data_IF_771725685525
#
_entry.id   IF_771725685525
#
_cell.length_a   1.000
_cell.length_b   1.000
_cell.length_c   1.000
_cell.angle_alpha   90.00
_cell.angle_beta   90.00
_cell.angle_gamma   90.00
#
_symmetry.space_group_name_H-M   'P 1'
#
loop_
_entity.id
_entity.type
_entity.pdbx_description
1 polymer ?
#
# COMPACT_ATOMS: atom_id res chain seq x y z
N UNK A 1 -36.85 -49.69 73.25
CA UNK A 1 -35.08 -49.30 73.65
C UNK A 1 -35.27 -49.06 71.55
N UNK A 2 -35.34 -48.02 71.23
CA UNK A 2 -35.19 -47.41 70.07
C UNK A 2 -34.10 -47.09 69.45
N UNK A 3 -33.12 -47.22 68.55
CA UNK A 3 -32.13 -46.06 68.62
C UNK A 3 -31.78 -45.27 67.23
N UNK A 4 -32.13 -44.45 67.25
CA UNK A 4 -32.37 -42.93 66.23
C UNK A 4 -30.93 -43.10 65.18
N UNK A 5 -30.97 -43.98 63.96
CA UNK A 5 -29.53 -43.94 63.37
C UNK A 5 -29.84 -41.95 62.82
N UNK A 6 -28.66 -41.15 62.71
CA UNK A 6 -28.94 -39.68 62.31
C UNK A 6 -27.97 -40.28 60.75
N UNK A 7 -28.48 -39.62 59.75
CA UNK A 7 -27.83 -39.53 58.59
C UNK A 7 -27.45 -38.38 57.92
N UNK A 8 -26.32 -37.85 58.03
CA UNK A 8 -25.57 -36.93 57.68
C UNK A 8 -24.98 -36.77 56.49
N UNK A 9 -26.10 -35.79 55.54
CA UNK A 9 -25.72 -35.54 53.91
C UNK A 9 -24.51 -35.10 53.86
N UNK A 10 -24.03 -35.49 52.94
CA UNK A 10 -22.44 -34.72 52.97
C UNK A 10 -23.16 -33.85 51.23
N UNK A 11 -23.20 -32.91 50.98
CA UNK A 11 -23.48 -32.10 49.91
C UNK A 11 -22.19 -31.92 49.61
N UNK A 12 -21.89 -32.73 47.77
CA UNK A 12 -20.79 -32.19 47.16
C UNK A 12 -20.79 -30.87 46.41
N UNK A 13 -20.46 -30.12 46.61
CA UNK A 13 -20.24 -28.59 45.78
C UNK A 13 -19.39 -28.77 44.86
N UNK A 14 -19.92 -29.25 43.76
CA UNK A 14 -19.69 -29.93 42.65
C UNK A 14 -19.03 -28.24 41.79
N UNK A 15 -17.52 -27.33 41.98
CA UNK A 15 -16.87 -26.26 41.57
C UNK A 15 -16.43 -26.17 40.15
N UNK A 16 -17.70 -25.80 39.49
CA UNK A 16 -17.34 -25.33 38.24
C UNK A 16 -16.37 -24.61 38.04
N UNK A 17 -14.91 -24.87 37.55
CA UNK A 17 -13.96 -24.10 37.29
C UNK A 17 -14.20 -24.04 35.65
N UNK A 18 -14.48 -22.71 35.58
CA UNK A 18 -14.69 -21.76 34.37
C UNK A 18 -13.17 -21.89 33.98
N UNK A 19 -12.74 -22.38 33.23
CA UNK A 19 -11.40 -22.46 32.31
C UNK A 19 -11.99 -21.06 31.62
N UNK A 20 -11.11 -20.18 31.46
CA UNK A 20 -10.57 -19.09 30.49
C UNK A 20 -9.56 -19.36 29.93
N UNK A 21 -9.84 -19.80 28.67
CA UNK A 21 -8.88 -19.81 28.25
C UNK A 21 -8.64 -18.52 27.50
N UNK A 22 -7.61 -18.56 27.54
CA UNK A 22 -6.47 -17.07 27.16
C UNK A 22 -6.37 -17.58 25.53
N UNK A 23 -7.53 -17.05 24.42
CA UNK A 23 -7.32 -17.69 23.48
C UNK A 23 -5.97 -17.08 22.49
N UNK A 24 -4.93 -18.17 22.34
CA UNK A 24 -3.75 -17.49 21.78
C UNK A 24 -4.20 -16.35 20.67
N UNK A 25 -3.49 -15.01 20.96
CA UNK A 25 -3.92 -14.33 19.77
C UNK A 25 -3.85 -14.79 18.30
N UNK A 26 -4.69 -14.71 17.34
CA UNK A 26 -4.55 -15.34 15.99
C UNK A 26 -2.76 -14.84 15.30
N UNK A 27 -2.04 -15.12 14.97
CA UNK A 27 -1.05 -14.40 14.16
C UNK A 27 -1.33 -14.61 12.26
N UNK A 28 -1.30 -13.71 11.84
CA UNK A 28 -1.82 -13.28 10.42
C UNK A 28 0.01 -12.84 9.87
N UNK A 29 0.53 -13.34 9.08
CA UNK A 29 1.88 -13.01 7.92
C UNK A 29 1.31 -12.28 6.78
N UNK A 30 1.77 -11.19 7.04
CA UNK A 30 1.39 -10.21 5.50
C UNK A 30 2.70 -10.06 5.08
N UNK A 31 3.09 -10.11 3.61
CA UNK A 31 4.45 -10.13 2.92
C UNK A 31 3.95 -9.24 1.51
N UNK A 32 4.61 -8.55 0.95
CA UNK A 32 4.95 -7.90 0.09
C UNK A 32 5.27 -6.06 0.09
N UNK A 33 3.73 -5.27 -0.34
CA UNK A 33 4.07 -4.05 -0.74
C UNK A 33 4.43 -3.27 0.69
N UNK A 34 5.67 -2.51 0.30
CA UNK A 34 6.32 -1.61 1.31
C UNK A 34 5.08 -0.11 1.39
N UNK A 35 4.13 0.11 0.24
CA UNK A 35 3.59 0.94 0.66
C UNK A 35 2.17 0.74 1.61
N UNK A 36 1.67 -0.46 1.15
CA UNK A 36 0.75 -1.21 2.14
C UNK A 36 0.79 -0.92 3.65
N UNK A 37 2.22 -1.50 4.07
CA UNK A 37 2.84 -1.91 4.96
C UNK A 37 3.04 -0.53 5.97
N UNK A 38 3.98 0.20 5.37
CA UNK A 38 3.56 1.39 5.80
C UNK A 38 2.96 2.57 6.03
N UNK A 39 1.60 2.60 4.95
CA UNK A 39 0.35 3.42 5.32
C UNK A 39 -0.85 2.83 5.83
N UNK A 40 -0.94 1.27 5.73
CA UNK A 40 -2.26 0.74 6.53
C UNK A 40 -1.73 0.35 7.60
N UNK A 41 -0.81 -1.00 7.26
CA UNK A 41 -0.26 -1.93 8.47
C UNK A 41 0.03 -1.27 9.49
N UNK A 42 1.35 -0.80 9.37
CA UNK A 42 2.13 -0.29 10.80
C UNK A 42 0.91 0.62 11.81
N UNK A 43 0.75 1.56 10.58
CA UNK A 43 0.04 2.80 11.93
C UNK A 43 -1.44 2.25 12.47
N UNK A 44 -2.04 0.82 12.08
CA UNK A 44 -3.23 0.80 12.76
C UNK A 44 -2.84 -0.71 13.42
N UNK A 45 -1.58 -1.36 13.52
CA UNK A 45 -1.36 -2.58 14.07
C UNK A 45 -1.74 -2.89 15.83
N UNK A 46 -1.98 -1.62 16.13
CA UNK A 46 -1.90 -1.72 17.55
C UNK A 46 -3.53 -1.50 17.68
N UNK A 47 -4.11 -0.87 17.60
CA UNK A 47 -5.61 -0.52 17.35
C UNK A 47 -6.09 -1.92 16.67
N UNK A 48 -5.66 -2.49 15.62
CA UNK A 48 -6.71 -3.54 14.94
C UNK A 48 -6.07 -4.82 16.06
N UNK A 49 -4.77 -4.75 16.99
CA UNK A 49 -4.66 -6.37 17.64
C UNK A 49 -5.86 -5.97 19.26
N UNK A 50 -6.27 -4.54 19.07
CA UNK A 50 -6.93 -3.94 20.67
C UNK A 50 -8.13 -4.54 20.08
N UNK A 51 -8.37 -4.41 18.88
CA UNK A 51 -10.16 -4.62 18.18
C UNK A 51 -10.78 -5.56 18.09
N UNK A 52 -9.59 -6.81 17.16
CA UNK A 52 -9.91 -8.11 16.36
C UNK A 52 -9.05 -9.08 17.67
N UNK A 53 -8.30 -9.26 18.29
CA UNK A 53 -7.17 -9.89 19.21
C UNK A 53 -6.17 -10.42 17.98
N UNK A 54 -6.57 -10.01 16.94
CA UNK A 54 -5.32 -10.53 15.69
C UNK A 54 -4.09 -9.61 15.98
N UNK A 55 -2.89 -10.21 15.54
CA UNK A 55 -1.60 -9.91 15.75
C UNK A 55 -1.20 -10.39 14.31
N UNK A 56 -0.43 -9.18 13.41
CA UNK A 56 0.28 -9.28 12.33
C UNK A 56 1.69 -9.17 12.44
N UNK A 57 2.28 -9.82 11.76
CA UNK A 57 3.62 -9.92 10.83
C UNK A 57 4.24 -9.89 9.70
N UNK A 58 4.84 -8.51 9.41
CA UNK A 58 4.75 -7.37 8.25
C UNK A 58 6.31 -7.99 7.63
N UNK A 59 6.61 -8.10 6.77
CA UNK A 59 7.60 -8.36 5.65
C UNK A 59 7.47 -7.54 4.35
N UNK A 60 8.11 -6.36 4.25
CA UNK A 60 7.58 -5.44 3.34
C UNK A 60 9.05 -5.95 2.01
N UNK A 61 8.84 -6.47 1.17
CA UNK A 61 9.51 -7.16 0.35
C UNK A 61 9.15 -6.92 -1.41
N UNK A 62 8.11 -5.97 -1.32
CA UNK A 62 7.74 -5.65 -2.67
C UNK A 62 6.31 -6.23 -3.34
N UNK A 63 5.39 -6.42 -3.99
CA UNK A 63 4.37 -6.31 -4.84
C UNK A 63 4.59 -7.58 -4.94
N UNK A 64 5.37 -8.19 -6.03
CA UNK A 64 5.91 -9.44 -6.51
C UNK A 64 6.34 -10.22 -5.61
N UNK A 65 7.20 -10.06 -4.44
CA UNK A 65 7.59 -10.94 -3.85
C UNK A 65 6.82 -11.14 -3.26
N UNK A 66 5.99 -10.49 -2.63
CA UNK A 66 5.05 -10.83 -1.93
C UNK A 66 3.72 -11.96 -2.20
N UNK A 67 3.56 -12.21 -3.42
CA UNK A 67 2.18 -12.89 -4.36
C UNK A 67 3.24 -13.90 -4.59
N UNK A 68 4.40 -14.26 -4.64
CA UNK A 68 5.09 -15.19 -4.83
C UNK A 68 5.19 -15.88 -3.45
N UNK A 69 5.70 -14.98 -2.21
CA UNK A 69 5.57 -16.00 -0.91
C UNK A 69 4.11 -16.47 -0.52
N UNK A 70 3.01 -15.55 -1.23
CA UNK A 70 1.68 -16.34 -1.35
C UNK A 70 1.36 -17.53 -2.00
N UNK A 71 1.77 -17.56 -2.63
CA UNK A 71 1.57 -19.09 -3.67
C UNK A 71 2.29 -19.97 -3.41
N UNK A 72 3.50 -19.66 -2.65
CA UNK A 72 4.54 -20.94 -1.98
C UNK A 72 4.52 -20.83 -0.19
N UNK A 73 3.07 -20.69 0.04
CA UNK A 73 2.68 -20.52 1.66
C UNK A 73 3.53 -20.12 2.12
N UNK A 74 4.15 -19.34 2.37
CA UNK A 74 5.20 -18.43 3.14
C UNK A 74 4.02 -17.49 4.23
N UNK A 75 3.47 -16.99 3.58
CA UNK A 75 2.35 -15.82 4.08
C UNK A 75 0.79 -16.28 4.06
N UNK A 76 0.17 -15.62 4.58
CA UNK A 76 -0.96 -15.64 4.95
C UNK A 76 -1.93 -15.13 3.95
N UNK A 77 -1.62 -13.97 3.62
CA UNK A 77 -1.77 -12.98 2.70
C UNK A 77 -0.95 -11.81 1.72
N UNK A 78 -0.94 -11.45 0.52
CA UNK A 78 0.24 -10.73 0.36
C UNK A 78 -0.32 -9.47 0.03
N UNK A 79 0.90 -8.09 0.89
CA UNK A 79 0.31 -6.64 0.29
C UNK A 79 0.74 -6.43 -1.23
N UNK A 80 -0.46 -5.86 -1.25
CA UNK A 80 -0.41 -5.17 -2.87
C UNK A 80 -0.62 -3.87 -3.27
N UNK A 81 0.22 -2.90 -4.29
CA UNK A 81 -0.24 -1.95 -4.38
C UNK A 81 -0.61 -1.19 -5.91
N UNK A 82 -0.42 -2.00 -6.64
CA UNK A 82 -1.47 -2.03 -7.94
C UNK A 82 -2.30 -3.16 -7.84
N UNK A 83 -3.03 -3.30 -9.45
CA UNK A 83 -4.31 -3.89 -9.57
C UNK A 83 -3.48 -5.73 -9.80
N UNK A 84 -4.36 -6.67 -9.28
CA UNK A 84 -4.18 -7.81 -9.38
C UNK A 84 -2.97 -8.57 -10.16
N UNK A 85 -3.59 -8.26 -11.85
CA UNK A 85 -3.11 -8.49 -12.92
C UNK A 85 -1.47 -8.33 -12.82
N UNK A 86 -1.69 -6.81 -12.80
CA UNK A 86 0.09 -6.16 -12.75
C UNK A 86 0.94 -6.88 -11.38
N UNK A 87 -0.04 -7.01 -10.32
CA UNK A 87 0.71 -7.77 -8.88
C UNK A 87 1.26 -9.13 -9.40
N UNK A 88 0.40 -10.10 -9.73
CA UNK A 88 1.44 -10.94 -10.60
C UNK A 88 2.47 -11.02 -11.69
N UNK A 89 2.12 -9.76 -12.57
CA UNK A 89 2.85 -9.73 -13.85
C UNK A 89 4.59 -9.26 -13.01
N UNK A 90 4.42 -8.28 -12.22
CA UNK A 90 5.92 -8.32 -11.02
C UNK A 90 6.21 -9.25 -10.26
N UNK A 91 5.50 -10.39 -10.41
CA UNK A 91 6.42 -12.06 -9.63
C UNK A 91 7.65 -12.29 -10.62
N UNK A 92 8.62 -12.70 -10.18
CA UNK A 92 10.14 -12.69 -10.82
C UNK A 92 10.22 -14.60 -11.01
N UNK A 93 9.20 -15.10 -10.08
CA UNK A 93 9.47 -16.43 -10.64
C UNK A 93 7.81 -17.13 -11.67
N UNK A 94 8.92 -17.34 -12.76
CA UNK A 94 7.39 -17.56 -14.36
C UNK A 94 6.83 -19.01 -13.72
N UNK A 95 7.65 -20.12 -12.80
CA UNK A 95 6.45 -21.14 -12.89
C UNK A 95 5.83 -20.68 -11.63
N UNK A 96 6.04 -19.73 -10.73
CA UNK A 96 4.86 -19.45 -9.97
C UNK A 96 3.66 -19.05 -10.45
N UNK A 97 3.80 -18.07 -11.64
CA UNK A 97 2.55 -17.64 -12.05
C UNK A 97 1.32 -18.97 -12.95
N UNK A 98 1.80 -19.94 -13.30
CA UNK A 98 0.57 -20.94 -13.57
C UNK A 98 -0.10 -20.96 -12.13
N UNK A 99 0.38 -21.06 -10.83
CA UNK A 99 -0.21 -20.89 -9.81
C UNK A 99 -1.47 -20.33 -9.03
N UNK A 100 -1.36 -18.74 -9.94
CA UNK A 100 -2.05 -17.66 -9.50
C UNK A 100 -3.88 -17.97 -10.02
N UNK A 101 -4.25 -18.61 -10.47
CA UNK A 101 -5.58 -18.44 -11.12
C UNK A 101 -6.60 -18.98 -9.82
N UNK A 102 -6.59 -18.84 -8.26
CA UNK A 102 -7.17 -18.55 -7.53
C UNK A 102 -7.08 -17.55 -6.11
N UNK A 103 -6.29 -16.59 -6.80
CA UNK A 103 -5.79 -15.46 -6.63
C UNK A 103 -6.81 -14.05 -6.32
N UNK A 104 -7.44 -13.71 -5.50
CA UNK A 104 -8.43 -12.58 -5.29
C UNK A 104 -7.85 -11.67 -4.37
N UNK A 105 -8.29 -10.31 -5.04
CA UNK A 105 -8.03 -8.61 -4.62
C UNK A 105 -8.87 -8.56 -2.88
N UNK A 106 -8.62 -8.22 -2.00
CA UNK A 106 -8.82 -8.00 -0.85
C UNK A 106 -8.91 -6.25 -0.97
N UNK A 107 -9.96 -5.42 -1.85
CA UNK A 107 -8.78 -3.64 -1.61
C UNK A 107 -9.56 -3.29 -0.55
N UNK A 108 -8.16 -2.83 0.13
CA UNK A 108 -8.77 -1.91 1.52
C UNK A 108 -9.29 -0.47 1.55
N UNK A 109 -8.42 0.52 0.56
CA UNK A 109 -8.68 1.58 -0.32
C UNK A 109 -7.95 2.07 -1.69
N UNK A 110 -7.87 3.24 -1.66
CA UNK A 110 -7.19 3.34 -3.27
C UNK A 110 -6.02 4.58 -2.79
N UNK A 111 -4.99 4.79 -3.41
CA UNK A 111 -3.60 5.25 -3.46
C UNK A 111 -3.93 6.35 -4.66
N UNK A 112 -4.21 7.41 -4.53
CA UNK A 112 -3.69 8.73 -5.19
C UNK A 112 -2.64 9.32 -5.55
N UNK A 113 -2.51 8.87 -6.70
CA UNK A 113 -0.74 9.84 -7.58
C UNK A 113 -0.97 11.23 -7.64
N UNK A 114 -0.23 12.28 -7.10
CA UNK A 114 -0.39 12.94 -7.26
C UNK A 114 0.95 13.52 -8.28
N UNK A 115 1.19 14.47 -9.56
CA UNK A 115 1.66 15.20 -10.26
C UNK A 115 2.44 16.73 -8.87
N UNK A 116 3.94 16.39 -9.14
CA UNK A 116 4.40 17.40 -8.19
C UNK A 116 5.22 18.31 -8.95
N UNK A 117 5.10 19.71 -8.61
CA UNK A 117 6.48 20.29 -9.32
C UNK A 117 7.13 21.16 -8.33
N UNK A 118 8.38 21.91 -8.90
CA UNK A 118 8.92 23.34 -7.38
C UNK A 118 7.74 24.18 -7.19
N UNK A 119 8.04 25.08 -6.04
CA UNK A 119 7.09 25.31 -5.77
C UNK A 119 7.12 26.90 -7.18
N UNK A 120 7.81 26.90 -7.53
CA UNK A 120 8.42 28.36 -8.65
C UNK A 120 7.56 27.93 -9.46
N UNK A 121 7.12 26.93 -10.15
CA UNK A 121 6.74 26.61 -11.34
C UNK A 121 5.87 27.03 -11.51
N UNK A 122 5.18 27.99 -12.43
CA UNK A 122 3.95 28.67 -12.92
C UNK A 122 2.68 27.71 -13.02
N UNK A 123 3.26 26.77 -13.72
CA UNK A 123 2.21 25.32 -14.10
C UNK A 123 0.97 24.76 -12.90
N UNK A 124 -0.23 25.15 -13.30
CA UNK A 124 -0.83 24.67 -12.08
C UNK A 124 -2.15 23.27 -12.62
N UNK A 125 -2.03 23.37 -13.64
CA UNK A 125 -3.03 22.45 -14.63
C UNK A 125 -2.24 21.68 -15.55
N UNK A 126 -2.24 20.33 -15.85
CA UNK A 126 -1.72 19.82 -16.74
C UNK A 126 -2.74 18.44 -17.14
N UNK A 127 -2.59 18.38 -18.70
CA UNK A 127 -3.73 17.29 -19.93
C UNK A 127 -2.91 15.88 -19.62
N UNK A 128 -3.51 14.44 -19.89
CA UNK A 128 -2.67 13.80 -20.25
C UNK A 128 -1.74 13.92 -21.02
N UNK A 129 -2.61 13.93 -22.04
CA UNK A 129 -1.37 14.07 -22.88
C UNK A 129 -0.13 14.96 -22.68
N UNK A 130 -0.40 15.92 -22.07
CA UNK A 130 0.94 16.93 -21.72
C UNK A 130 1.78 16.23 -20.47
N UNK A 131 1.19 15.51 -19.57
CA UNK A 131 1.86 14.73 -18.52
C UNK A 131 2.95 13.94 -19.47
N UNK A 132 2.29 12.92 -20.31
CA UNK A 132 3.04 11.67 -21.16
C UNK A 132 3.89 12.37 -21.96
N UNK A 133 3.34 13.90 -22.08
CA UNK A 133 4.90 14.44 -23.24
C UNK A 133 6.12 14.80 -22.69
N UNK A 134 5.74 15.31 -21.46
CA UNK A 134 6.66 15.84 -20.55
C UNK A 134 7.54 14.22 -20.04
N UNK A 135 6.71 13.62 -19.43
CA UNK A 135 8.02 12.31 -18.83
C UNK A 135 8.28 11.57 -20.00
N UNK A 136 7.85 11.57 -20.84
CA UNK A 136 8.65 10.75 -22.19
C UNK A 136 9.88 11.72 -22.91
N UNK A 137 9.63 13.38 -22.68
CA UNK A 137 10.28 14.39 -23.50
C UNK A 137 10.28 14.65 -24.97
N UNK A 138 8.49 14.47 -25.24
CA UNK A 138 8.33 15.08 -26.23
C UNK A 138 8.08 16.42 -26.17
N UNK A 139 7.55 16.83 -25.11
CA UNK A 139 7.58 18.29 -24.60
C UNK A 139 9.47 18.32 -23.29
N UNK A 140 9.96 18.56 -23.87
CA UNK A 140 11.54 19.03 -23.47
C UNK A 140 11.13 20.40 -22.65
N UNK A 141 10.35 21.40 -22.72
CA UNK A 141 10.38 22.56 -22.13
C UNK A 141 9.04 22.98 -22.00
N UNK A 142 9.17 23.71 -20.49
CA UNK A 142 7.84 24.25 -19.76
C UNK A 142 7.02 25.16 -20.33
N UNK A 143 8.22 26.23 -20.97
CA UNK A 143 6.86 27.24 -21.88
C UNK A 143 6.28 26.51 -23.17
N UNK A 144 6.14 25.06 -23.12
CA UNK A 144 5.23 24.58 -23.94
C UNK A 144 3.93 24.36 -23.41
N UNK A 145 3.73 24.43 -22.34
CA UNK A 145 2.77 24.09 -21.30
C UNK A 145 2.63 25.28 -20.51
N UNK A 146 2.49 26.21 -20.74
CA UNK A 146 2.20 27.53 -19.93
C UNK A 146 2.93 27.68 -18.70
N UNK A 147 4.45 27.21 -18.65
CA UNK A 147 5.69 27.36 -17.68
C UNK A 147 6.57 28.23 -18.36
N UNK A 148 7.44 28.52 -17.63
CA UNK A 148 8.72 29.46 -17.99
C UNK A 148 9.46 28.86 -19.09
N UNK A 149 10.14 29.48 -19.57
CA UNK A 149 11.40 29.27 -20.73
C UNK A 149 12.73 28.26 -19.79
N UNK A 150 12.32 27.08 -19.10
CA UNK A 150 13.15 26.20 -18.64
C UNK A 150 13.19 24.69 -18.94
N UNK A 151 14.11 23.44 -19.77
CA UNK A 151 13.90 22.29 -19.82
C UNK A 151 13.61 21.66 -18.87
N UNK A 152 13.17 20.72 -19.33
CA UNK A 152 12.07 19.96 -18.12
C UNK A 152 13.26 18.76 -17.58
N UNK A 153 13.18 18.65 -16.05
CA UNK A 153 13.61 17.58 -15.54
C UNK A 153 12.76 16.71 -15.04
N UNK A 154 12.76 15.68 -15.83
CA UNK A 154 11.72 14.35 -15.10
C UNK A 154 12.42 13.80 -13.67
N UNK A 155 12.26 13.56 -12.65
CA UNK A 155 12.22 13.15 -11.29
C UNK A 155 11.57 11.55 -11.49
N UNK A 156 11.78 10.70 -11.18
CA UNK A 156 10.64 9.45 -11.09
C UNK A 156 11.89 8.76 -10.30
N UNK A 157 10.63 7.52 -9.69
CA UNK A 157 11.47 5.93 -8.48
C UNK A 157 11.88 5.61 -9.49
N UNK A 158 12.80 4.20 -8.92
CA UNK A 158 13.49 3.31 -9.35
C UNK A 158 12.44 2.02 -10.31
N UNK A 159 13.24 1.68 -11.20
CA UNK A 159 12.21 0.33 -11.66
C UNK A 159 10.79 -0.64 -11.05
N UNK A 160 11.86 -0.66 -9.69
CA UNK A 160 10.48 -1.72 -8.69
C UNK A 160 9.85 -0.67 -8.15
N UNK A 161 9.48 0.55 -8.21
CA UNK A 161 8.44 1.60 -7.96
C UNK A 161 7.27 1.26 -8.97
N UNK A 162 5.92 0.94 -7.84
CA UNK A 162 4.82 0.56 -8.20
C UNK A 162 3.94 1.95 -8.24
N UNK A 163 4.71 3.10 -7.95
CA UNK A 163 4.14 4.58 -8.09
C UNK A 163 4.30 4.48 -9.61
N UNK A 164 6.12 4.20 -9.92
CA UNK A 164 6.31 4.64 -11.55
C UNK A 164 5.52 3.64 -12.74
N UNK A 165 5.35 2.69 -11.55
CA UNK A 165 4.72 1.25 -12.99
C UNK A 165 3.21 1.97 -13.04
N UNK A 166 2.74 2.31 -12.54
CA UNK A 166 1.40 2.83 -12.30
C UNK A 166 1.04 3.89 -13.20
N UNK A 167 2.03 4.92 -13.19
CA UNK A 167 2.01 6.05 -13.56
C UNK A 167 2.40 6.19 -15.30
N UNK A 168 3.48 5.23 -15.50
CA UNK A 168 3.63 4.73 -17.19
C UNK A 168 2.42 4.06 -17.81
N UNK A 169 2.28 3.22 -16.86
CA UNK A 169 0.72 2.57 -17.65
C UNK A 169 -0.23 3.09 -18.15
N UNK A 170 -0.73 3.92 -16.56
CA UNK A 170 -1.94 4.75 -16.73
C UNK A 170 -2.03 5.88 -17.57
N UNK A 171 -0.70 6.67 -17.27
CA UNK A 171 -0.46 8.25 -18.50
C UNK A 171 0.63 8.21 -19.34
N UNK A 172 1.50 7.44 -18.92
CA UNK A 172 2.65 7.19 -20.27
C UNK A 172 2.17 6.15 -21.37
N UNK A 173 0.87 5.55 -20.90
CA UNK A 173 0.07 4.14 -21.94
C UNK A 173 1.56 3.30 -22.58
N UNK A 174 2.01 2.89 -21.60
CA UNK A 174 3.55 2.16 -20.91
C UNK A 174 5.11 2.49 -22.49
N UNK A 175 4.57 3.81 -22.68
CA UNK A 175 5.65 4.39 -23.53
C UNK A 175 6.97 4.77 -22.24
N UNK A 176 8.07 4.54 -22.36
CA UNK A 176 9.37 4.54 -21.89
C UNK A 176 9.34 6.29 -21.47
N UNK A 177 9.86 6.39 -19.86
CA UNK A 177 10.53 7.81 -19.44
C UNK A 177 11.53 8.18 -20.24
N UNK A 178 12.08 9.40 -20.76
CA UNK A 178 12.93 10.51 -21.33
C UNK A 178 14.11 9.58 -21.08
N UNK A 179 15.41 9.53 -21.19
CA UNK A 179 16.33 8.72 -21.24
C UNK A 179 17.33 9.31 -20.11
N UNK A 180 16.96 10.33 -20.09
CA UNK A 180 17.47 11.59 -19.17
C UNK A 180 17.01 11.87 -18.05
N UNK A 181 15.87 10.79 -17.51
CA UNK A 181 14.95 11.26 -16.30
C UNK A 181 15.96 10.56 -15.20
N UNK A 182 16.14 11.70 -14.29
CA UNK A 182 16.68 11.52 -12.99
C UNK A 182 16.31 10.16 -11.70
N UNK A 183 16.57 9.31 -12.24
CA UNK A 183 16.05 8.08 -11.00
C UNK A 183 16.32 8.13 -10.15
N UNK A 184 15.59 8.29 -8.84
CA UNK A 184 15.92 8.01 -7.14
C UNK A 184 15.24 7.21 -6.61
N UNK A 185 16.48 6.27 -5.68
CA UNK A 185 15.78 4.93 -4.87
C UNK A 185 14.65 5.11 -3.97
N UNK A 186 14.13 6.35 -3.70
CA UNK A 186 12.83 6.57 -2.67
C UNK A 186 12.03 7.54 -3.05
N UNK A 187 10.19 7.68 -3.20
CA UNK A 187 9.77 8.79 -3.00
C UNK A 187 10.19 10.18 -2.11
N UNK A 188 10.79 10.06 -1.31
CA UNK A 188 11.29 11.09 -0.29
C UNK A 188 12.15 11.44 -1.01
N UNK A 189 13.42 10.93 -2.12
CA UNK A 189 14.71 11.44 -3.21
C UNK A 189 13.70 11.99 -3.82
N UNK A 190 12.59 11.50 -4.65
CA UNK A 190 11.70 12.25 -5.70
C UNK A 190 11.55 13.74 -4.98
N UNK A 191 10.42 13.78 -4.35
CA UNK A 191 9.59 15.16 -3.60
C UNK A 191 11.41 16.15 -3.24
N UNK A 192 12.39 15.66 -2.32
CA UNK A 192 14.01 16.38 -1.98
C UNK A 192 13.96 17.00 -3.56
N UNK A 193 14.06 16.10 -4.61
CA UNK A 193 14.80 16.47 -5.77
C UNK A 193 13.53 17.39 -6.34
N UNK A 194 12.49 17.36 -7.05
CA UNK A 194 11.85 18.12 -6.98
C UNK A 194 11.71 19.88 -6.30
N UNK A 195 11.81 19.54 -5.30
CA UNK A 195 12.04 20.55 -4.27
C UNK A 195 13.32 21.36 -4.87
N UNK A 196 14.31 21.07 -5.32
CA UNK A 196 15.51 21.66 -5.10
C UNK A 196 16.06 22.18 -6.63
N UNK A 197 15.02 21.84 -8.22
CA UNK A 197 15.14 21.99 -8.97
C UNK A 197 13.96 22.78 -9.59
N UNK A 198 13.95 24.00 -9.98
CA UNK A 198 12.90 24.84 -10.83
C UNK A 198 12.06 23.76 -11.60
N UNK A 199 13.16 22.99 -12.81
CA UNK A 199 12.93 22.62 -13.96
C UNK A 199 12.10 20.87 -13.50
N UNK A 200 12.06 20.53 -12.28
CA UNK A 200 11.60 19.40 -11.85
C UNK A 200 10.03 19.20 -11.50
N UNK A 201 9.52 17.87 -12.36
CA UNK A 201 8.68 17.18 -12.02
C UNK A 201 8.62 16.48 -11.47
N UNK A 202 7.46 15.49 -10.92
CA UNK A 202 7.34 14.16 -10.37
C UNK A 202 6.01 13.39 -10.22
N UNK A 203 6.09 12.17 -9.94
CA UNK A 203 4.79 11.41 -9.46
C UNK A 203 4.72 10.81 -8.28
N UNK A 204 4.22 11.22 -7.10
CA UNK A 204 4.12 10.21 -5.84
C UNK A 204 2.90 10.18 -5.63
N UNK A 205 2.67 9.26 -4.42
CA UNK A 205 1.61 9.20 -3.82
C UNK A 205 1.51 10.22 -2.54
N UNK A 206 0.14 10.38 -2.77
CA UNK A 206 -0.82 11.51 -2.29
C UNK A 206 -0.09 11.56 -0.50
N UNK A 207 0.05 9.95 0.01
CA UNK A 207 0.04 9.94 1.51
C UNK A 207 1.88 9.75 2.00
N UNK A 208 2.80 10.20 0.64
CA UNK A 208 4.44 10.85 1.20
C UNK A 208 4.24 12.17 1.04
N UNK A 209 3.30 12.68 0.20
CA UNK A 209 3.03 14.33 0.17
C UNK A 209 2.50 14.86 2.25
N UNK A 210 1.83 13.99 2.35
CA UNK A 210 1.49 14.93 3.66
C UNK A 210 2.25 14.22 4.71
N UNK A 211 3.27 13.96 4.32
CA UNK A 211 4.17 13.62 5.94
C UNK A 211 4.78 14.68 5.90
N UNK A 212 5.19 15.22 7.76
CA UNK A 212 6.12 16.06 7.77
C UNK A 212 6.60 16.89 6.98
N UNK A 213 6.86 18.17 7.04
CA UNK A 213 8.18 18.43 6.20
C UNK A 213 7.95 18.32 4.39
N UNK A 214 6.93 17.42 3.92
CA UNK A 214 6.90 17.03 2.76
C UNK A 214 6.50 17.93 1.36
N UNK A 215 5.25 18.69 2.45
CA UNK A 215 3.80 19.44 1.66
C UNK A 215 4.24 20.71 0.97
N UNK A 216 5.32 21.56 1.87
CA UNK A 216 5.96 22.75 1.63
C UNK A 216 6.85 22.73 0.63
N UNK A 217 7.72 21.53 0.61
CA UNK A 217 8.71 21.37 -0.43
C UNK A 217 8.39 21.16 -1.92
N UNK A 218 6.64 21.16 -2.54
CA UNK A 218 6.14 20.88 -3.76
C UNK A 218 5.06 21.29 -3.56
N UNK A 219 5.05 21.68 -4.85
CA UNK A 219 3.21 21.94 -5.24
C UNK A 219 2.62 21.17 -6.12
N UNK A 220 1.55 20.56 -5.70
CA UNK A 220 0.92 19.81 -6.62
C UNK A 220 0.05 20.41 -8.17
N UNK A 221 0.33 19.49 -9.05
CA UNK A 221 -0.92 20.52 -10.12
C UNK A 221 -1.93 19.35 -10.07
N UNK A 222 -2.77 20.15 -10.93
CA UNK A 222 -4.17 19.81 -11.09
C UNK A 222 -4.43 18.82 -12.45
N UNK A 223 -4.56 17.62 -12.34
CA UNK A 223 -4.61 16.65 -13.20
C UNK A 223 -5.48 15.58 -13.03
N UNK A 224 -5.81 14.48 -14.44
CA UNK A 224 -6.57 13.41 -13.89
C UNK A 224 -6.53 13.04 -13.21
N UNK A 225 -7.38 11.95 -12.39
CA UNK A 225 -7.20 11.53 -11.39
C UNK A 225 -6.21 9.52 -12.00
N UNK A 226 -5.26 9.86 -11.05
CA UNK A 226 -4.40 9.11 -11.43
C UNK A 226 -4.65 8.08 -9.75
N UNK A 227 -5.09 6.60 -9.69
CA UNK A 227 -4.91 6.20 -8.28
C UNK A 227 -4.77 4.53 -8.87
N UNK A 228 -4.63 3.48 -7.71
CA UNK A 228 -4.23 2.25 -7.47
C UNK A 228 -4.59 2.18 -6.64
N UNK A 229 -4.95 0.32 -6.48
CA UNK A 229 -5.54 0.32 -5.17
C UNK A 229 -4.38 -0.84 -3.92
N UNK A 230 -5.13 0.03 -2.71
CA UNK A 230 -4.01 -0.67 -2.25
C UNK A 230 -5.01 -1.95 -1.17
N UNK A 231 -4.40 -3.47 -1.41
CA UNK A 231 -5.32 -4.43 -0.56
C UNK A 231 -4.26 -5.66 -0.71
N UNK A 232 -4.77 -6.31 -0.05
CA UNK A 232 -4.54 -7.77 0.30
C UNK A 232 -5.09 -9.01 -0.29
N UNK A 233 -4.26 -9.35 -1.15
CA UNK A 233 -4.10 -10.36 -2.06
C UNK A 233 -4.47 -11.83 -1.31
N UNK A 234 -5.57 -12.95 -1.80
CA UNK A 234 -5.22 -14.11 -0.91
C UNK A 234 -5.37 -14.78 -1.97
N UNK A 235 -4.93 -16.26 -1.47
CA UNK A 235 -5.21 -18.07 -2.52
C UNK A 235 -7.10 -18.24 -1.89
N UNK A 236 -7.77 -18.20 -2.88
CA UNK A 236 -8.91 -18.46 -2.43
C UNK A 236 -10.02 -17.37 -1.84
N UNK A 237 -11.16 -17.92 -1.13
CA UNK A 237 -11.39 -16.65 -0.47
C UNK A 237 -10.82 -16.24 0.77
N UNK A 238 -10.85 -15.07 1.58
CA UNK A 238 -9.95 -14.92 2.57
C UNK A 238 -10.51 -16.05 3.89
N UNK A 239 -9.11 -16.16 4.45
CA UNK A 239 -9.70 -16.33 5.99
C UNK A 239 -9.95 -15.78 6.82
N UNK A 240 -10.85 -15.99 7.67
CA UNK A 240 -11.85 -15.23 8.89
C UNK A 240 -10.93 -14.29 9.26
N UNK A 241 -9.69 -14.18 9.32
CA UNK A 241 -8.54 -13.83 10.06
C UNK A 241 -7.88 -12.53 9.36
N UNK A 242 -7.95 -12.61 8.02
CA UNK A 242 -7.64 -11.92 7.09
C UNK A 242 -8.74 -11.11 6.60
N UNK A 243 -10.00 -11.79 6.85
CA UNK A 243 -11.21 -10.95 6.48
C UNK A 243 -11.64 -9.47 7.39
N UNK A 244 -11.55 -9.96 8.90
CA UNK A 244 -11.01 -9.26 10.29
C UNK A 244 -10.16 -8.53 9.79
N UNK A 245 -8.90 -8.28 9.24
CA UNK A 245 -7.77 -7.29 8.99
C UNK A 245 -8.60 -6.39 7.49
N UNK A 246 -9.18 -6.73 6.99
CA UNK A 246 -9.83 -5.92 5.76
C UNK A 246 -10.56 -5.19 6.45
N UNK A 247 -11.83 -5.69 7.37
CA UNK A 247 -13.38 -5.58 7.41
C UNK A 247 -12.75 -3.92 8.30
N UNK A 248 -11.52 -4.18 9.38
CA UNK A 248 -11.06 -3.20 10.13
C UNK A 248 -10.86 -2.17 9.16
N UNK A 249 -9.65 -2.25 8.35
CA UNK A 249 -9.19 -0.75 8.29
C UNK A 249 -10.49 -0.28 6.82
N UNK A 250 -11.19 -0.83 6.59
CA UNK A 250 -12.11 -0.67 5.95
C UNK A 250 -13.00 0.35 6.48
N UNK A 251 -13.16 0.05 8.10
CA UNK A 251 -14.20 0.20 8.71
C UNK A 251 -13.18 1.54 9.56
N UNK A 252 -13.44 1.41 11.30
CA UNK A 252 -12.60 2.02 12.30
C UNK A 252 -11.82 2.45 12.01
N UNK A 253 -10.94 0.97 11.64
CA UNK A 253 -9.21 1.62 11.11
C UNK A 253 -8.81 2.28 10.10
N UNK A 254 -10.00 2.89 9.11
CA UNK A 254 -9.42 4.01 8.01
C UNK A 254 -8.74 5.09 8.78
N UNK A 255 -9.13 5.72 9.92
CA UNK A 255 -8.74 6.86 10.98
C UNK A 255 -6.78 6.60 10.79
N UNK A 256 -6.65 5.64 10.52
CA UNK A 256 -5.13 4.97 10.74
C UNK A 256 -4.28 4.97 9.64
N UNK A 257 -4.89 4.68 8.45
CA UNK A 257 -4.58 5.24 6.86
C UNK A 257 -3.81 6.26 6.71
N UNK A 258 -2.45 6.31 6.40
CA UNK A 258 -1.83 7.95 6.27
C UNK A 258 -1.64 8.06 5.25
N UNK A 259 -2.46 9.47 4.98
CA UNK A 259 -3.16 9.58 3.16
C UNK A 259 -2.20 11.37 3.24
#
# INVERSE_FOLDING_TARGET
>A
MVTKAILTGCALVAGMTVFSGMAAAETVRLHGSTTVQKRIMEPGKDALKKATGIDIVLVGNGTGNGVEDLVAGKCDAAMASEELADAVASMKDASGKAATGDLKPNVITDDIIKVIVNPANPVTKLSKEQLKGLHNGTIDNWSKVGGSDLSVIVVTSHLGSATRKVFQKSVMEGTPYVAGALEVETTRKEIDNVSQFPEGIGAVSMGFINLPGNKEKVKIVDTPVISRPLMLITKGDPSPAVQKIVDFFKGEGKKYIKD
#
